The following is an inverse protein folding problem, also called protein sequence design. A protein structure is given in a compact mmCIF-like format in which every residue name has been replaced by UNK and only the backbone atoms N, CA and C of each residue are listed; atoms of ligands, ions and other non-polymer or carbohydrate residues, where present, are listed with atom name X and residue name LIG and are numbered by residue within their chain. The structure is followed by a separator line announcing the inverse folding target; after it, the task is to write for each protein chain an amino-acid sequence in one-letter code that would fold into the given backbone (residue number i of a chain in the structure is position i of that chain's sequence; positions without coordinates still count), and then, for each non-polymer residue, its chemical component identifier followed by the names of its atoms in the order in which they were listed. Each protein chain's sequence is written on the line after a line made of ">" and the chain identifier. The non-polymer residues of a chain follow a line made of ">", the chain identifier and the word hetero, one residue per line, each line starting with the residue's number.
data_IF_941931580013
#
_entry.id   IF_941931580013
#
_cell.length_a   1.000
_cell.length_b   1.000
_cell.length_c   1.000
_cell.angle_alpha   90.00
_cell.angle_beta   90.00
_cell.angle_gamma   90.00
#
_symmetry.space_group_name_H-M   'P 1'
#
loop_
_entity.id
_entity.type
_entity.pdbx_description
1 polymer ?
#
# COMPACT_ATOMS: atom_id res chain seq x y z
N UNK A 1 43.50 13.95 20.78
CA UNK A 1 42.38 12.92 21.19
C UNK A 1 41.55 13.12 21.45
N UNK A 2 40.16 12.73 20.56
CA UNK A 2 39.21 12.89 20.63
C UNK A 2 38.36 14.07 19.98
N UNK A 3 37.49 14.50 18.91
CA UNK A 3 36.83 15.30 18.64
C UNK A 3 37.07 14.40 17.12
N UNK A 4 35.95 13.30 16.68
CA UNK A 4 35.36 12.96 15.57
C UNK A 4 34.17 12.61 16.20
N UNK A 5 32.77 13.16 16.65
CA UNK A 5 31.41 11.73 16.59
C UNK A 5 30.26 12.87 16.68
N UNK A 6 30.32 14.37 16.24
CA UNK A 6 29.42 14.97 15.99
C UNK A 6 28.71 15.69 14.50
N UNK A 7 29.18 15.22 13.71
CA UNK A 7 29.10 15.51 12.20
C UNK A 7 27.72 15.00 11.72
N UNK A 8 27.65 14.00 12.20
CA UNK A 8 26.62 12.47 11.14
C UNK A 8 24.95 12.84 11.24
N UNK A 9 24.39 13.40 12.65
CA UNK A 9 23.26 14.01 12.71
C UNK A 9 22.45 15.43 12.61
N UNK A 10 23.78 15.77 11.85
CA UNK A 10 23.32 17.36 12.13
C UNK A 10 22.62 17.54 10.18
N UNK A 11 22.82 17.50 9.11
CA UNK A 11 22.86 16.76 7.60
C UNK A 11 21.72 16.40 7.46
N UNK A 12 20.72 15.15 8.25
CA UNK A 12 19.47 15.08 8.00
C UNK A 12 18.38 16.29 8.26
N UNK A 13 18.22 17.16 9.00
CA UNK A 13 17.59 17.80 9.55
C UNK A 13 17.56 19.06 8.56
N UNK A 14 18.35 20.06 7.58
CA UNK A 14 18.24 20.76 6.34
C UNK A 14 17.82 20.47 5.57
N UNK A 15 17.15 19.47 4.95
CA UNK A 15 16.67 19.17 3.41
C UNK A 15 15.49 18.87 3.53
N UNK A 16 14.50 19.32 4.90
CA UNK A 16 13.03 19.08 4.97
C UNK A 16 12.30 20.39 5.16
N UNK A 17 13.41 21.52 5.17
CA UNK A 17 12.53 22.88 5.69
C UNK A 17 12.08 23.38 4.32
N UNK A 18 11.78 22.96 3.11
CA UNK A 18 11.18 23.72 1.91
C UNK A 18 9.63 22.66 1.49
N UNK A 19 9.49 21.61 2.42
CA UNK A 19 8.35 20.76 2.56
C UNK A 19 7.56 20.74 3.60
N UNK A 20 6.34 21.98 3.89
CA UNK A 20 5.95 22.28 4.81
C UNK A 20 4.58 21.14 4.68
N UNK A 21 4.34 19.84 4.62
CA UNK A 21 3.26 18.84 4.70
C UNK A 21 3.65 17.61 5.87
N UNK A 22 4.26 17.75 6.86
CA UNK A 22 4.94 16.45 7.72
C UNK A 22 4.03 15.29 7.38
N UNK A 23 4.13 14.64 6.30
CA UNK A 23 3.69 13.13 6.47
C UNK A 23 4.33 12.11 7.33
N UNK A 24 3.75 11.69 8.14
CA UNK A 24 4.68 10.79 9.57
C UNK A 24 4.61 9.53 8.90
N UNK A 25 5.54 8.33 8.96
CA UNK A 25 5.43 6.87 8.02
C UNK A 25 5.62 6.10 9.81
N UNK A 26 5.06 5.43 10.02
CA UNK A 26 5.43 4.84 11.12
C UNK A 26 5.16 3.08 10.70
N UNK A 27 6.44 2.40 10.70
CA UNK A 27 6.66 1.23 11.00
C UNK A 27 7.14 -0.12 11.75
N UNK A 28 6.32 -0.95 12.05
CA UNK A 28 5.60 -1.39 13.29
C UNK A 28 6.14 -2.76 12.64
N UNK A 29 6.75 -3.98 13.10
CA UNK A 29 7.03 -5.28 12.37
C UNK A 29 5.68 -6.11 13.63
N UNK A 30 5.13 -7.12 13.13
CA UNK A 30 4.32 -8.21 13.83
C UNK A 30 5.22 -9.29 14.22
N UNK A 31 5.24 -9.17 15.20
CA UNK A 31 5.23 -10.74 16.51
C UNK A 31 4.82 -11.56 16.28
N UNK A 32 4.48 -12.41 15.07
CA UNK A 32 3.62 -13.10 14.67
C UNK A 32 4.00 -14.58 14.66
N UNK A 33 3.08 -15.91 15.44
CA UNK A 33 3.42 -17.48 15.68
C UNK A 33 3.66 -17.19 13.98
N UNK A 34 3.89 -18.74 13.98
CA UNK A 34 3.72 -19.82 12.85
C UNK A 34 2.49 -19.71 11.90
N UNK A 35 1.24 -20.40 13.28
CA UNK A 35 0.44 -19.98 12.48
C UNK A 35 -0.52 -18.58 12.21
N UNK A 36 -0.17 -17.61 12.45
CA UNK A 36 -0.38 -16.34 12.27
C UNK A 36 0.25 -15.90 10.70
N UNK A 37 2.14 -16.43 10.93
CA UNK A 37 2.45 -15.94 9.84
C UNK A 37 1.80 -16.64 8.36
N UNK A 38 1.48 -18.10 8.60
CA UNK A 38 0.81 -18.82 7.40
C UNK A 38 -0.81 -17.94 6.92
N UNK A 39 -1.23 -17.63 7.94
CA UNK A 39 -2.79 -16.89 7.48
C UNK A 39 -2.68 -15.51 6.81
N UNK A 40 -1.34 -14.92 7.71
CA UNK A 40 -1.01 -13.86 6.80
C UNK A 40 -0.16 -14.07 5.57
N UNK A 41 0.71 -15.22 5.10
CA UNK A 41 0.85 -14.75 3.78
C UNK A 41 -0.54 -15.70 2.80
N UNK A 42 -1.58 -16.26 3.06
CA UNK A 42 -2.97 -16.94 2.68
C UNK A 42 -3.59 -15.83 2.83
N UNK A 43 -3.62 -14.30 3.00
CA UNK A 43 -4.15 -13.23 2.76
C UNK A 43 -3.41 -12.86 1.86
N UNK A 44 -2.55 -12.17 1.86
CA UNK A 44 -1.51 -11.92 1.07
C UNK A 44 -1.69 -12.03 -0.27
N UNK A 45 -1.55 -13.16 -0.61
CA UNK A 45 -1.73 -13.95 -1.81
C UNK A 45 -3.46 -14.45 -2.22
N UNK A 46 -3.93 -14.47 -1.48
CA UNK A 46 -5.45 -14.29 -2.35
C UNK A 46 -5.61 -12.83 -2.41
N UNK A 47 -5.42 -11.84 -1.57
CA UNK A 47 -5.07 -10.16 -2.21
C UNK A 47 -4.34 -10.11 -3.49
N UNK A 48 -3.14 -10.98 -3.58
CA UNK A 48 -2.79 -10.75 -4.85
C UNK A 48 -3.11 -11.31 -6.48
N UNK A 49 -4.20 -12.28 -5.80
CA UNK A 49 -5.29 -13.27 -6.99
C UNK A 49 -6.42 -12.08 -7.45
N UNK A 50 -6.79 -11.02 -6.06
CA UNK A 50 -8.03 -10.28 -6.67
C UNK A 50 -7.46 -9.59 -7.11
N UNK A 51 -6.29 -8.60 -7.19
CA UNK A 51 -5.52 -7.88 -8.12
C UNK A 51 -5.14 -8.62 -9.52
N UNK A 52 -4.90 -9.67 -10.01
CA UNK A 52 -4.40 -10.01 -10.83
C UNK A 52 -6.11 -10.45 -11.75
N UNK A 53 -6.88 -10.89 -10.82
CA UNK A 53 -7.91 -10.81 -11.67
C UNK A 53 -9.11 -9.49 -12.19
N UNK A 54 -8.48 -8.74 -11.73
CA UNK A 54 -8.76 -7.06 -11.96
C UNK A 54 -8.14 -6.62 -12.80
N UNK A 55 -6.67 -6.60 -12.48
CA UNK A 55 -5.77 -5.99 -13.89
C UNK A 55 -5.75 -6.31 -15.78
N UNK A 56 -6.61 -7.04 -15.61
CA UNK A 56 -7.01 -7.52 -17.30
C UNK A 56 -8.00 -6.85 -17.67
N UNK A 57 -9.45 -6.08 -16.49
CA UNK A 57 -10.14 -5.07 -17.19
C UNK A 57 -9.97 -3.61 -17.25
N UNK A 58 -8.26 -3.24 -16.78
CA UNK A 58 -7.80 -2.11 -16.63
C UNK A 58 -7.05 -1.64 -17.95
N UNK A 59 -6.13 -3.06 -18.44
CA UNK A 59 -5.32 -3.33 -19.87
C UNK A 59 -6.46 -3.21 -20.82
N UNK A 60 -7.81 -3.88 -20.85
CA UNK A 60 -8.73 -3.42 -22.02
C UNK A 60 -9.59 -2.48 -21.85
N UNK A 61 -10.10 -1.60 -21.03
CA UNK A 61 -10.78 -0.78 -20.55
C UNK A 61 -9.85 0.85 -20.58
N UNK A 62 -8.64 0.80 -20.07
CA UNK A 62 -7.96 1.84 -20.33
C UNK A 62 -8.29 2.96 -18.86
N UNK A 63 -9.32 1.78 -17.84
CA UNK A 63 -10.06 2.55 -16.36
C UNK A 63 -9.14 2.36 -15.36
N UNK A 64 -8.36 3.06 -14.57
CA UNK A 64 -8.06 2.94 -13.36
C UNK A 64 -8.24 4.00 -12.38
N UNK A 65 -9.43 4.71 -12.67
CA UNK A 65 -9.83 5.39 -11.48
C UNK A 65 -10.57 4.09 -10.48
N UNK A 66 -10.66 4.78 -9.18
CA UNK A 66 -11.37 3.59 -8.34
C UNK A 66 -12.56 3.71 -8.14
N UNK A 67 -13.48 4.94 -8.78
CA UNK A 67 -15.06 4.48 -8.71
C UNK A 67 -15.44 3.99 -9.52
N UNK A 68 -14.66 4.16 -10.87
CA UNK A 68 -14.99 3.48 -12.16
C UNK A 68 -14.83 1.97 -12.44
N UNK A 69 -13.48 1.85 -11.73
CA UNK A 69 -13.29 0.47 -11.45
C UNK A 69 -14.12 -0.62 -10.31
N UNK A 70 -14.47 -0.17 -9.24
CA UNK A 70 -15.39 -0.55 -8.48
C UNK A 70 -16.89 -1.06 -9.30
N UNK A 71 -17.44 0.21 -10.22
CA UNK A 71 -18.19 0.09 -10.68
C UNK A 71 -18.66 -1.39 -11.92
N UNK A 72 -17.44 -1.34 -12.16
CA UNK A 72 -16.96 -2.08 -13.29
C UNK A 72 -17.01 -3.83 -12.63
N UNK A 73 -16.53 -4.10 -11.42
CA UNK A 73 -15.81 -5.03 -10.85
C UNK A 73 -15.83 -5.45 -9.86
N UNK A 74 -16.68 -4.56 -8.99
CA UNK A 74 -16.98 -5.18 -7.84
C UNK A 74 -17.61 -6.89 -7.39
N UNK A 75 -18.53 -6.73 -7.85
CA UNK A 75 -19.46 -7.59 -8.00
C UNK A 75 -19.15 -9.09 -8.77
N UNK A 76 -18.84 -8.99 -9.58
CA UNK A 76 -17.63 -10.34 -9.89
C UNK A 76 -16.56 -10.46 -9.65
N UNK A 77 -15.57 -9.89 -8.94
CA UNK A 77 -14.82 -9.84 -8.31
C UNK A 77 -15.27 -11.17 -6.64
N UNK A 78 -16.80 -10.12 -5.72
CA UNK A 78 -17.20 -10.54 -4.79
C UNK A 78 -17.92 -12.47 -5.15
N UNK A 79 -18.38 -12.64 -6.10
CA UNK A 79 -18.75 -14.18 -6.75
C UNK A 79 -17.65 -14.62 -6.72
N UNK A 80 -16.41 -14.18 -7.40
CA UNK A 80 -15.47 -15.03 -7.74
C UNK A 80 -14.27 -15.31 -6.35
N UNK A 81 -14.60 -14.39 -5.84
CA UNK A 81 -13.71 -14.29 -4.09
C UNK A 81 -14.34 -14.61 -3.00
N UNK A 82 -15.38 -15.56 -2.96
CA UNK A 82 -16.05 -15.28 -1.23
C UNK A 82 -15.63 -15.25 0.02
N UNK A 83 -14.11 -15.77 0.06
CA UNK A 83 -13.70 -15.91 0.90
C UNK A 83 -12.54 -14.40 1.60
N UNK A 84 -12.78 -13.69 0.72
CA UNK A 84 -12.13 -12.05 0.72
C UNK A 84 -13.24 -11.68 1.37
N UNK A 85 -12.86 -10.88 2.60
CA UNK A 85 -13.79 -9.73 2.79
C UNK A 85 -14.53 -8.62 2.05
N UNK A 86 -15.76 -8.14 2.02
CA UNK A 86 -16.07 -7.26 0.92
C UNK A 86 -14.78 -5.71 0.72
N UNK A 87 -14.90 -5.29 1.76
CA UNK A 87 -14.05 -4.33 1.99
C UNK A 87 -12.72 -4.68 1.73
N UNK A 88 -11.92 -5.61 2.04
CA UNK A 88 -10.70 -6.08 1.70
C UNK A 88 -10.69 -6.25 -0.48
N UNK A 89 -12.06 -6.71 -1.01
CA UNK A 89 -12.23 -6.39 -1.98
C UNK A 89 -11.73 -4.90 -2.96
N UNK A 90 -12.78 -4.14 -2.11
CA UNK A 90 -12.39 -2.22 -2.10
C UNK A 90 -10.95 -2.13 -1.89
N UNK A 91 -9.89 -2.53 -1.04
CA UNK A 91 -8.87 -2.18 -1.02
C UNK A 91 -8.25 -3.05 -1.50
N UNK A 92 -8.71 -4.05 -2.73
CA UNK A 92 -7.61 -4.78 -4.11
C UNK A 92 -8.07 -3.56 -4.94
N UNK A 93 -8.87 -3.43 -5.32
CA UNK A 93 -9.39 -2.01 -6.39
C UNK A 93 -8.77 -1.03 -6.12
N UNK A 94 -8.37 -0.35 -5.30
CA UNK A 94 -7.20 0.63 -4.49
C UNK A 94 -5.93 0.56 -4.84
N UNK A 95 -5.67 -0.77 -4.95
CA UNK A 95 -4.05 -1.29 -4.95
C UNK A 95 -3.87 -1.35 -6.25
N UNK A 96 -4.90 -1.64 -7.21
CA UNK A 96 -4.81 -2.21 -8.98
C UNK A 96 -4.72 -0.27 -9.33
N UNK A 97 -6.00 0.42 -9.06
CA UNK A 97 -6.09 1.74 -8.96
C UNK A 97 -4.36 2.31 -9.11
N UNK A 98 -4.42 2.71 -8.04
CA UNK A 98 -2.87 3.58 -7.34
C UNK A 98 -1.82 2.79 -8.17
N UNK A 99 -1.23 1.39 -8.43
CA UNK A 99 -0.58 1.05 -9.49
C UNK A 99 -0.07 1.64 -10.74
N UNK A 100 -1.81 1.45 -11.16
CA UNK A 100 -2.23 1.75 -12.47
C UNK A 100 -1.62 3.20 -12.31
N UNK A 101 -2.15 3.84 -11.70
CA UNK A 101 -1.49 5.03 -12.02
C UNK A 101 -0.30 5.61 -11.88
N UNK A 102 0.48 5.30 -11.25
CA UNK A 102 1.76 5.24 -10.93
C UNK A 102 2.79 4.87 -12.16
N UNK A 103 2.48 3.83 -12.83
CA UNK A 103 2.74 3.46 -14.45
C UNK A 103 2.13 4.23 -15.14
N UNK A 104 1.50 4.30 -15.71
CA UNK A 104 0.33 5.09 -16.66
C UNK A 104 0.44 6.33 -16.64
N UNK A 105 0.11 7.36 -15.50
CA UNK A 105 0.22 8.40 -15.65
C UNK A 105 1.38 9.09 -14.65
N UNK A 106 2.01 8.65 -14.35
CA UNK A 106 3.41 9.14 -13.68
C UNK A 106 4.22 9.74 -15.25
N UNK A 107 5.05 11.00 -15.01
CA UNK A 107 5.66 11.26 -16.11
C UNK A 107 7.09 10.76 -16.38
N UNK A 108 7.26 10.54 -15.46
CA UNK A 108 8.64 9.64 -15.10
C UNK A 108 8.61 7.81 -15.62
N UNK A 109 7.71 6.90 -15.89
CA UNK A 109 7.17 5.49 -15.86
C UNK A 109 7.60 5.85 -17.33
N UNK A 110 8.37 4.50 -17.20
CA UNK A 110 8.68 4.12 -19.09
C UNK A 110 6.92 3.67 -19.75
N UNK A 111 6.26 3.05 -19.13
CA UNK A 111 4.73 3.15 -19.56
C UNK A 111 3.73 4.14 -18.88
N UNK A 112 4.49 5.44 -19.16
CA UNK A 112 2.73 6.38 -19.03
C UNK A 112 2.48 6.74 -20.43
N UNK A 113 1.28 7.08 -20.31
CA UNK A 113 0.65 6.87 -21.43
C UNK A 113 0.83 7.89 -23.15
N UNK A 114 1.56 9.12 -22.46
CA UNK A 114 2.14 9.47 -23.29
C UNK A 114 3.38 9.38 -24.46
N UNK A 115 4.14 8.14 -23.78
CA UNK A 115 5.35 7.19 -24.34
C UNK A 115 4.52 6.49 -24.91
N UNK A 116 3.49 5.98 -24.98
CA UNK A 116 2.73 4.68 -25.12
C UNK A 116 1.99 4.67 -26.43
N UNK A 117 1.27 5.91 -26.31
CA UNK A 117 0.41 6.52 -27.77
C UNK A 117 -0.38 5.38 -27.67
N UNK A 118 -1.08 5.08 -28.86
CA UNK A 118 -1.71 3.85 -29.17
C UNK A 118 -1.79 2.41 -29.03
N UNK A 119 -0.31 1.92 -28.53
CA UNK A 119 -0.37 1.00 -28.23
C UNK A 119 -0.64 0.53 -27.15
N UNK A 120 -1.41 -0.79 -26.89
CA UNK A 120 -1.85 -1.29 -25.67
C UNK A 120 -1.31 -1.01 -24.66
N UNK A 121 -2.31 -1.04 -23.51
CA UNK A 121 -2.14 -0.97 -22.21
C UNK A 121 -1.18 -2.53 -21.75
N UNK A 122 0.38 -2.26 -21.61
CA UNK A 122 0.83 -3.74 -20.92
C UNK A 122 -0.14 -4.34 -19.71
N UNK A 123 0.03 -5.89 -19.78
CA UNK A 123 -0.81 -6.13 -18.43
C UNK A 123 -0.20 -6.14 -17.15
N UNK A 124 -0.77 -5.87 -15.71
CA UNK A 124 -0.02 -5.75 -14.64
C UNK A 124 -0.13 -7.45 -14.15
N UNK A 125 1.12 -7.64 -13.64
CA UNK A 125 0.75 -9.10 -12.66
C UNK A 125 1.51 -8.79 -11.41
N UNK A 126 0.69 -8.44 -10.28
CA UNK A 126 0.88 -8.80 -9.05
C UNK A 126 1.31 -10.59 -8.55
N UNK A 127 2.72 -10.05 -7.76
CA UNK A 127 3.48 -11.27 -7.13
C UNK A 127 2.74 -11.45 -5.95
N UNK A 128 2.64 -12.76 -5.30
CA UNK A 128 2.16 -13.31 -4.15
C UNK A 128 2.56 -12.38 -2.95
N UNK A 129 3.64 -11.49 -2.75
CA UNK A 129 3.90 -10.98 -1.77
C UNK A 129 3.78 -9.08 -2.25
N UNK A 130 2.25 -9.14 -2.80
CA UNK A 130 2.28 -7.57 -3.00
C UNK A 130 1.51 -7.52 -1.72
N UNK A 131 2.16 -5.95 -1.62
CA UNK A 131 1.73 -5.14 0.10
C UNK A 131 -0.25 -5.43 -0.29
N UNK A 132 -0.69 -5.40 0.82
CA UNK A 132 -2.45 -5.35 1.27
C UNK A 132 -2.62 -4.45 1.99
N UNK A 133 -3.30 -3.45 1.03
CA UNK A 133 -4.17 -2.49 1.88
C UNK A 133 -5.05 -2.81 2.56
N UNK A 134 -4.71 -2.23 3.90
CA UNK A 134 -5.72 -1.84 4.85
C UNK A 134 -6.66 -0.24 5.03
N UNK A 135 -8.02 -0.41 5.78
CA UNK A 135 -8.65 0.82 6.17
C UNK A 135 -9.08 0.57 7.81
N UNK A 136 -9.78 1.48 7.87
CA UNK A 136 -9.94 1.61 9.29
C UNK A 136 -11.63 0.80 9.73
N UNK A 137 -12.15 0.05 8.43
CA UNK A 137 -12.95 -1.09 8.84
C UNK A 137 -12.38 -2.40 8.80
N UNK A 138 -11.46 -2.50 8.14
CA UNK A 138 -10.30 -3.62 8.09
C UNK A 138 -9.32 -4.26 9.60
N UNK A 139 -8.84 -2.90 9.32
CA UNK A 139 -7.95 -2.87 10.67
C UNK A 139 -8.08 -1.83 11.81
N UNK A 140 -7.73 -1.76 13.05
CA UNK A 140 -8.03 -0.87 14.57
C UNK A 140 -6.88 -1.20 15.27
N UNK A 141 -6.42 -0.37 15.51
CA UNK A 141 -5.28 0.13 16.65
C UNK A 141 -6.26 0.59 18.11
N UNK A 142 -5.91 -0.09 19.33
CA UNK A 142 -6.81 0.38 20.58
C UNK A 142 -5.80 0.41 21.55
N UNK A 143 -5.56 0.41 22.63
CA UNK A 143 -4.59 0.54 23.57
C UNK A 143 -3.40 -0.40 23.52
N UNK A 144 -2.43 -0.14 22.77
CA UNK A 144 -1.14 -1.10 22.00
C UNK A 144 -2.12 -2.61 21.30
N UNK A 145 -3.21 -2.54 21.04
CA UNK A 145 -3.73 -4.05 20.68
C UNK A 145 -4.25 -3.54 19.04
N UNK A 146 -3.70 -3.99 17.80
CA UNK A 146 -4.34 -4.15 16.51
C UNK A 146 -4.98 -5.50 16.69
N UNK A 147 -5.98 -5.26 15.57
CA UNK A 147 -7.44 -5.98 15.22
C UNK A 147 -6.97 -6.15 13.36
N UNK A 148 -7.01 -6.98 12.97
CA UNK A 148 -6.88 -7.05 11.20
C UNK A 148 -8.13 -7.85 10.65
N UNK A 149 -8.63 -7.74 9.50
CA UNK A 149 -9.17 -8.64 9.14
C UNK A 149 -8.54 -9.54 8.30
N UNK A 150 -8.94 -10.97 8.56
CA UNK A 150 -7.66 -12.17 7.66
C UNK A 150 -9.36 -12.86 6.90
N UNK A 151 -8.54 -13.97 6.18
CA UNK A 151 -9.50 -14.56 5.13
C UNK A 151 -10.66 -15.22 6.74
N UNK A 152 -10.16 -15.61 7.34
CA UNK A 152 -10.89 -16.73 8.99
C UNK A 152 -10.68 -15.57 10.08
N UNK A 153 -11.54 -14.52 9.54
CA UNK A 153 -12.17 -13.40 10.43
C UNK A 153 -10.88 -12.58 11.04
N UNK A 154 -11.01 -12.47 12.14
CA UNK A 154 -10.20 -10.88 12.98
C UNK A 154 -8.82 -12.14 13.57
N UNK A 155 -7.51 -11.79 13.14
CA UNK A 155 -6.11 -11.76 14.01
C UNK A 155 -5.80 -10.46 14.89
N UNK A 156 -5.40 -10.89 15.62
CA UNK A 156 -4.65 -9.55 17.21
C UNK A 156 -3.44 -9.82 17.26
N UNK A 157 -2.52 -8.44 17.61
CA UNK A 157 -1.18 -8.56 17.73
C UNK A 157 -1.31 -7.58 18.84
N UNK A 158 -0.23 -8.17 19.78
CA UNK A 158 0.37 -6.51 20.77
C UNK A 158 1.23 -5.74 19.57
N UNK A 159 1.32 -4.55 20.08
CA UNK A 159 2.26 -3.86 19.31
C UNK A 159 3.16 -3.27 20.16
N UNK A 160 4.47 -3.21 20.01
CA UNK A 160 5.40 -2.51 20.89
C UNK A 160 5.19 -1.02 20.67
N UNK A 161 4.27 -0.30 20.79
CA UNK A 161 4.13 1.04 20.54
C UNK A 161 5.05 1.89 21.62
N UNK A 162 5.46 3.43 20.94
CA UNK A 162 6.46 4.11 22.13
C UNK A 162 4.70 5.45 22.36
N UNK A 163 5.19 5.69 23.34
CA UNK A 163 4.26 6.80 23.70
C UNK A 163 3.79 7.57 22.96
N UNK A 164 4.88 8.19 22.25
CA UNK A 164 4.75 9.10 20.86
C UNK A 164 4.19 8.65 19.59
N UNK A 165 3.65 7.07 19.20
CA UNK A 165 3.23 6.17 18.49
C UNK A 165 2.31 6.28 18.40
N UNK A 166 1.38 6.15 20.02
CA UNK A 166 0.09 6.23 20.48
C UNK A 166 -0.49 7.64 20.37
N UNK A 167 0.06 8.59 20.69
CA UNK A 167 -0.13 9.91 20.08
C UNK A 167 -0.51 10.28 18.81
N UNK A 168 0.38 10.11 18.13
CA UNK A 168 0.26 10.08 16.10
C UNK A 168 -1.70 9.55 15.97
N UNK A 169 -1.74 7.93 16.51
CA UNK A 169 -3.40 7.48 16.48
C UNK A 169 -4.54 8.48 16.33
N UNK A 170 -3.82 9.33 18.03
CA UNK A 170 -5.07 10.15 18.21
C UNK A 170 -5.06 11.63 17.84
N UNK A 171 -3.63 11.87 17.29
CA UNK A 171 -3.95 13.27 16.80
C UNK A 171 -4.14 13.70 15.45
N UNK A 172 -3.22 12.53 14.86
CA UNK A 172 -3.17 12.81 13.53
C UNK A 172 -4.00 11.93 12.43
N UNK A 173 -4.26 12.29 10.89
CA UNK A 173 -5.36 11.73 10.26
C UNK A 173 -4.27 10.52 9.47
N UNK A 174 -4.42 9.13 9.88
CA UNK A 174 -4.32 8.06 9.07
C UNK A 174 -4.89 8.55 7.61
N UNK A 175 -3.89 8.00 7.11
CA UNK A 175 -4.43 8.11 4.88
C UNK A 175 -4.05 6.40 4.96
N UNK A 176 -3.31 5.96 5.42
CA UNK A 176 -2.95 4.77 4.53
C UNK A 176 -2.80 3.97 5.57
N UNK A 177 -2.71 2.35 5.32
CA UNK A 177 -2.12 1.22 6.22
C UNK A 177 -2.01 0.12 5.38
N UNK A 178 -0.72 -0.64 5.47
CA UNK A 178 -0.21 -0.94 4.52
C UNK A 178 0.68 -2.27 5.00
N UNK A 179 0.17 -3.76 4.74
CA UNK A 179 0.99 -4.64 5.34
C UNK A 179 1.65 -5.44 4.04
N UNK A 180 2.92 -5.25 4.52
CA UNK A 180 4.01 -5.73 3.22
C UNK A 180 4.91 -6.60 4.42
N UNK A 181 5.69 -8.18 3.67
CA UNK A 181 6.38 -8.88 3.59
C UNK A 181 7.95 -8.60 3.62
N UNK A 182 8.80 -8.56 4.55
CA UNK A 182 10.17 -8.31 4.34
C UNK A 182 10.64 -9.06 4.12
N UNK A 183 11.86 -9.65 3.62
CA UNK A 183 13.42 -10.33 2.72
C UNK A 183 13.33 -11.37 4.06
N UNK A 184 13.07 -10.93 5.06
CA UNK A 184 13.57 -12.08 6.33
C UNK A 184 12.37 -13.07 6.83
N UNK A 185 11.07 -12.40 6.15
CA UNK A 185 10.16 -13.27 6.13
C UNK A 185 9.16 -12.69 7.23
N UNK A 186 9.58 -11.76 8.52
CA UNK A 186 8.62 -10.94 8.94
C UNK A 186 7.55 -10.15 8.31
N UNK A 187 6.16 -9.94 8.75
CA UNK A 187 5.63 -8.92 8.13
C UNK A 187 5.68 -7.87 8.88
N UNK A 188 5.22 -6.55 8.24
CA UNK A 188 5.63 -5.44 8.80
C UNK A 188 4.10 -4.54 8.10
N UNK A 189 3.74 -3.62 9.06
CA UNK A 189 2.51 -2.71 8.80
C UNK A 189 3.20 -1.08 8.97
N UNK A 190 3.14 -0.87 7.82
CA UNK A 190 3.40 0.64 7.56
C UNK A 190 2.01 1.68 8.02
N UNK A 191 1.82 2.60 8.52
CA UNK A 191 0.66 3.57 9.10
C UNK A 191 0.75 4.74 8.60
N UNK A 192 0.82 5.60 7.65
CA UNK A 192 0.83 6.76 7.32
C UNK A 192 0.15 7.93 7.63
N UNK A 193 0.64 8.31 8.44
CA UNK A 193 -0.21 9.96 8.90
C UNK A 193 0.23 10.94 8.16
N UNK A 194 -0.90 12.02 8.33
CA UNK A 194 -0.85 13.50 7.70
C UNK A 194 -1.53 14.58 9.02
N UNK A 195 -1.36 16.21 8.97
CA UNK A 195 -1.25 17.02 9.27
C UNK A 195 -3.24 17.14 9.14
N UNK A 196 -4.11 17.30 10.53
CA UNK A 196 -5.76 17.07 10.21
C UNK A 196 -6.25 18.09 9.04
N UNK A 197 -5.22 19.19 8.72
CA UNK A 197 -6.08 20.17 7.66
C UNK A 197 -5.91 19.39 6.28
N UNK A 198 -5.22 18.58 5.59
CA UNK A 198 -4.72 18.32 4.33
C UNK A 198 -5.96 17.50 3.98
N UNK A 199 -6.93 18.18 3.09
CA UNK A 199 -8.14 17.35 2.48
C UNK A 199 -7.49 16.67 1.04
N UNK A 200 -6.25 16.78 0.15
CA UNK A 200 -5.69 16.35 -0.67
C UNK A 200 -4.63 15.39 -0.35
N UNK A 201 -4.57 14.17 -0.77
CA UNK A 201 -3.60 12.79 -0.55
C UNK A 201 -2.30 13.46 -1.74
N UNK A 202 -1.56 14.08 -1.75
CA UNK A 202 -0.72 14.93 -2.22
C UNK A 202 -0.23 13.23 -3.46
N UNK A 203 -0.33 13.40 -4.51
CA UNK A 203 0.52 13.08 -5.46
C UNK A 203 1.60 13.24 -5.64
N UNK A 204 2.72 12.24 -5.36
CA UNK A 204 3.92 12.19 -4.85
C UNK A 204 4.63 13.36 -6.21
N UNK A 205 4.99 14.36 -5.87
CA UNK A 205 5.73 15.56 -6.69
C UNK A 205 6.53 14.84 -7.45
N UNK A 206 6.41 14.65 -9.09
CA UNK A 206 6.80 14.26 -10.08
C UNK A 206 8.44 14.51 -10.32
N UNK A 207 9.03 14.31 -9.24
CA UNK A 207 10.81 14.55 -9.08
C UNK A 207 11.47 13.40 -8.73
N UNK A 208 11.27 12.17 -10.11
CA UNK A 208 11.97 10.97 -10.06
C UNK A 208 11.99 9.94 -10.94
N UNK A 209 12.58 9.00 -11.60
CA UNK A 209 11.95 8.10 -12.37
C UNK A 209 11.09 6.96 -11.36
N UNK A 210 9.81 7.33 -12.20
CA UNK A 210 8.96 6.06 -11.31
C UNK A 210 9.30 4.54 -11.45
N UNK A 211 9.80 4.32 -10.27
CA UNK A 211 10.34 2.53 -10.40
C UNK A 211 9.18 1.93 -10.36
N UNK A 212 9.29 0.96 -11.29
CA UNK A 212 8.24 -0.05 -11.46
C UNK A 212 8.71 -0.98 -10.02
N UNK A 213 7.20 -1.13 -8.92
CA UNK A 213 7.52 -1.74 -7.85
C UNK A 213 7.67 -2.97 -7.91
N UNK A 214 9.12 -3.68 -6.95
CA UNK A 214 9.05 -5.20 -7.29
C UNK A 214 8.30 -6.07 -7.11
N UNK A 215 7.24 -5.97 -6.61
CA UNK A 215 5.31 -7.21 -6.32
C UNK A 215 4.90 -7.09 -7.58
N UNK A 216 5.28 -6.14 -8.60
CA UNK A 216 4.71 -5.60 -10.19
C UNK A 216 5.63 -6.36 -11.14
N UNK A 217 4.78 -7.19 -11.65
CA UNK A 217 5.86 -7.47 -13.49
C UNK A 217 4.88 -6.86 -14.21
N UNK A 218 5.30 -6.27 -15.27
CA UNK A 218 4.69 -5.52 -16.53
C UNK A 218 4.72 -6.70 -17.97
N UNK A 219 3.86 -7.51 -18.29
CA UNK A 219 4.06 -7.78 -19.81
C UNK A 219 3.50 -7.36 -20.54
N UNK A 220 4.33 -6.86 -21.41
CA UNK A 220 3.71 -6.48 -22.43
C UNK A 220 3.02 -7.01 -23.97
N UNK A 221 1.41 -6.26 -23.96
CA UNK A 221 0.71 -6.57 -25.18
C UNK A 221 1.55 -6.98 -26.68
N UNK A 222 1.72 -8.55 -26.55
CA UNK A 222 2.09 -9.21 -27.70
C UNK A 222 1.65 -8.74 -29.12
#
# INVERSE_FOLDING_TARGET
>A
MSIVVFFTYFKIFIYDAYNSYMNFLLRVPLNASTEQLARLRSLQGTFARVCNALAPTVQQTRVWNRVALHHLTYRTLRDRFPEIGSQMVCNAIYSVSRTSRLLFQHPGSPFNLARLGDKPLPLLRFADNCPVYFDRHTLSVKDGQLSMYTLDGRMRFALALQPVDEANFNEKKLREIVLTSRADGVFELSFQFSDAEDNEVPVPAASGSAEIPEYVMVEEAQ
#
